data_IF_701675329513
#
_entry.id   IF_701675329513
#
_cell.length_a   1.000
_cell.length_b   1.000
_cell.length_c   1.000
_cell.angle_alpha   90.00
_cell.angle_beta   90.00
_cell.angle_gamma   90.00
#
_symmetry.space_group_name_H-M   'P 1'
#
loop_
_entity.id
_entity.type
_entity.pdbx_description
1 polymer ?
#
# COMPACT_ATOMS: atom_id res chain seq x y z
N UNK A 1 3.09 18.93 -3.56
CA UNK A 1 3.01 19.28 -1.87
C UNK A 1 1.89 19.68 -1.22
N UNK A 2 2.50 18.84 -0.21
CA UNK A 2 1.32 19.45 1.08
C UNK A 2 0.81 20.74 1.15
N UNK A 3 -0.49 20.92 1.62
CA UNK A 3 -0.75 22.61 1.68
C UNK A 3 -0.08 22.84 3.30
N UNK A 4 -0.18 24.43 3.37
CA UNK A 4 0.59 24.88 4.82
C UNK A 4 -0.71 24.55 5.93
N UNK A 5 0.11 24.35 7.06
CA UNK A 5 -1.30 24.00 8.24
C UNK A 5 -1.99 24.73 8.64
N UNK A 6 -1.79 26.34 8.23
CA UNK A 6 -2.72 27.15 7.98
C UNK A 6 -3.71 27.25 6.83
N UNK A 7 -3.63 27.03 5.96
CA UNK A 7 -4.65 26.27 5.00
C UNK A 7 -5.16 25.41 5.24
N UNK A 8 -4.36 24.43 5.76
CA UNK A 8 -4.90 22.57 6.44
C UNK A 8 -6.41 23.17 7.20
N UNK A 9 -5.86 24.20 8.14
CA UNK A 9 -6.73 24.55 9.50
C UNK A 9 -8.27 25.10 8.82
N UNK A 10 -7.92 26.20 7.74
CA UNK A 10 -8.77 26.99 7.34
C UNK A 10 -10.15 26.21 6.69
N UNK A 11 -9.32 25.10 5.69
CA UNK A 11 -10.30 24.27 5.02
C UNK A 11 -11.28 23.14 6.14
N UNK A 12 -11.15 23.32 7.46
CA UNK A 12 -11.82 22.04 8.20
C UNK A 12 -11.86 23.22 9.54
N UNK A 13 -11.65 24.44 9.51
CA UNK A 13 -12.45 25.03 10.92
C UNK A 13 -13.50 25.31 10.93
N UNK A 14 -14.16 25.30 12.44
CA UNK A 14 -15.42 25.80 12.71
C UNK A 14 -15.69 26.71 13.40
N UNK A 15 -16.64 27.59 13.29
CA UNK A 15 -16.80 28.96 14.31
C UNK A 15 -18.02 28.57 15.27
N UNK A 16 -17.09 28.70 16.52
CA UNK A 16 -17.72 28.64 17.85
C UNK A 16 -18.66 29.92 17.40
N UNK A 17 -19.70 29.57 19.14
CA UNK A 17 -20.62 30.55 19.02
C UNK A 17 -20.01 32.10 19.57
N UNK A 18 -18.89 31.73 20.06
CA UNK A 18 -18.10 33.07 20.31
C UNK A 18 -17.48 34.21 19.94
N UNK A 19 -17.73 33.29 17.62
CA UNK A 19 -17.13 33.64 17.22
C UNK A 19 -15.77 33.54 16.95
N UNK A 20 -14.87 32.55 17.67
CA UNK A 20 -13.53 31.79 17.62
C UNK A 20 -13.45 30.64 16.67
N UNK A 21 -12.57 30.73 15.59
CA UNK A 21 -12.68 29.37 14.93
C UNK A 21 -11.55 28.96 15.39
N UNK A 22 -12.12 27.70 14.99
CA UNK A 22 -11.24 26.28 16.06
C UNK A 22 -11.34 25.36 15.10
N UNK A 23 -10.25 24.22 15.09
CA UNK A 23 -10.57 22.68 14.71
C UNK A 23 -10.80 21.67 15.17
N UNK A 24 -11.90 21.29 15.37
CA UNK A 24 -12.39 19.96 16.05
C UNK A 24 -11.76 18.89 16.10
N UNK A 25 -11.35 17.97 17.54
CA UNK A 25 -10.45 17.39 17.31
C UNK A 25 -10.74 15.71 16.07
N UNK A 26 -11.69 14.99 15.73
CA UNK A 26 -12.23 14.92 14.60
C UNK A 26 -11.43 15.28 12.93
N UNK A 27 -11.01 16.38 12.76
CA UNK A 27 -11.11 16.77 12.16
C UNK A 27 -9.25 16.94 12.04
N UNK A 28 -8.66 16.80 13.33
CA UNK A 28 -6.74 17.48 13.43
C UNK A 28 -6.12 16.25 12.29
N UNK A 29 -6.61 15.48 12.53
CA UNK A 29 -5.69 14.17 11.74
C UNK A 29 -6.52 14.49 10.26
N UNK A 30 -7.09 14.71 9.68
CA UNK A 30 -7.39 15.06 8.38
C UNK A 30 -6.41 16.43 7.92
N UNK A 31 -6.45 17.33 8.78
CA UNK A 31 -5.54 18.73 8.37
C UNK A 31 -4.32 18.45 8.58
N UNK A 32 -3.88 17.53 9.87
CA UNK A 32 -2.41 17.20 9.22
C UNK A 32 -2.12 16.65 8.43
N UNK A 33 -2.89 15.18 7.69
CA UNK A 33 -2.05 14.76 6.74
C UNK A 33 -2.39 15.34 5.39
N UNK A 34 -3.50 16.50 5.12
CA UNK A 34 -3.10 17.85 4.33
C UNK A 34 -1.56 18.30 4.25
N UNK A 35 -1.87 18.58 5.71
CA UNK A 35 -0.30 19.64 5.41
C UNK A 35 0.57 18.82 5.53
N UNK A 36 0.57 17.39 5.54
CA UNK A 36 1.74 16.04 4.95
C UNK A 36 2.47 15.68 6.56
N UNK A 37 1.39 16.02 8.05
CA UNK A 37 2.05 15.35 8.76
C UNK A 37 1.25 14.43 9.43
N UNK A 38 1.90 13.11 9.67
CA UNK A 38 1.05 12.11 10.48
C UNK A 38 1.11 11.87 11.88
N UNK A 39 0.43 12.61 12.78
CA UNK A 39 0.87 12.48 14.05
C UNK A 39 0.05 11.41 14.46
N UNK A 40 0.42 10.72 15.80
CA UNK A 40 0.23 9.57 16.25
C UNK A 40 -1.25 9.67 17.39
N UNK A 41 -1.71 8.87 17.66
CA UNK A 41 -3.65 9.40 18.19
C UNK A 41 -2.77 9.67 19.33
N UNK A 42 -2.23 9.30 20.14
CA UNK A 42 -2.29 9.44 21.32
C UNK A 42 -1.15 11.22 21.32
N UNK A 43 -0.68 11.41 20.55
CA UNK A 43 0.16 12.68 20.39
C UNK A 43 -1.31 13.66 20.38
N UNK A 44 -2.04 13.84 19.45
CA UNK A 44 -3.13 14.62 19.19
C UNK A 44 -4.00 14.83 20.47
N UNK A 45 -4.08 13.19 21.68
CA UNK A 45 -5.05 13.93 23.06
C UNK A 45 -4.30 13.91 23.26
N UNK A 46 -2.97 13.99 23.70
CA UNK A 46 -2.53 15.14 24.49
C UNK A 46 -2.06 16.52 24.16
N UNK A 47 -2.30 16.86 22.78
CA UNK A 47 -2.31 17.97 22.47
C UNK A 47 -3.65 19.00 22.76
N UNK A 48 -4.70 18.16 22.56
CA UNK A 48 -6.13 18.40 22.55
C UNK A 48 -6.42 18.69 24.21
N UNK A 49 -5.95 17.97 25.10
CA UNK A 49 -6.19 18.07 26.32
C UNK A 49 -5.38 19.37 26.73
N UNK A 50 -4.62 19.75 26.47
CA UNK A 50 -3.79 20.90 26.48
C UNK A 50 -4.46 22.12 26.10
N UNK A 51 -5.18 22.64 25.29
CA UNK A 51 -5.64 23.33 24.44
C UNK A 51 -6.57 24.18 25.39
N UNK A 52 -6.35 25.09 25.00
CA UNK A 52 -7.15 26.28 25.09
C UNK A 52 -8.95 26.26 25.05
N UNK A 53 -9.37 25.17 24.68
CA UNK A 53 -10.55 24.57 24.33
C UNK A 53 -10.59 23.39 24.12
N UNK A 54 -10.80 22.21 25.59
CA UNK A 54 -10.84 20.86 25.24
C UNK A 54 -11.57 20.37 24.67
N UNK A 55 -10.88 19.61 23.36
CA UNK A 55 -11.67 19.08 22.11
C UNK A 55 -11.71 19.40 20.78
N UNK A 56 -10.79 20.75 20.99
CA UNK A 56 -11.07 21.57 19.64
C UNK A 56 -9.11 22.75 19.86
N UNK A 57 -8.66 22.63 18.87
CA UNK A 57 -7.36 23.24 18.71
C UNK A 57 -7.66 24.54 18.00
N UNK A 58 -7.08 26.32 18.33
CA UNK A 58 -6.85 27.42 17.47
C UNK A 58 -5.98 27.22 16.40
N UNK A 59 -5.64 27.81 15.44
CA UNK A 59 -4.80 27.40 14.44
C UNK A 59 -3.35 27.72 15.10
N UNK A 60 -3.23 28.49 15.54
CA UNK A 60 -1.72 28.67 16.10
C UNK A 60 -1.42 27.19 17.18
N UNK A 61 -2.50 26.86 18.05
CA UNK A 61 -2.31 25.50 18.78
C UNK A 61 -2.14 24.32 17.60
N UNK A 62 -2.61 24.33 16.04
CA UNK A 62 -2.23 23.39 15.16
C UNK A 62 -1.17 23.15 14.28
N UNK A 63 -0.82 24.70 14.28
CA UNK A 63 0.71 25.18 13.41
C UNK A 63 1.18 24.63 14.81
N UNK A 64 1.46 24.63 16.02
CA UNK A 64 2.34 24.01 16.58
C UNK A 64 2.35 22.89 16.82
N UNK A 65 1.07 21.92 16.69
CA UNK A 65 1.33 20.56 17.09
C UNK A 65 2.05 20.27 15.73
N UNK A 66 1.74 20.60 14.51
CA UNK A 66 2.33 20.18 13.41
C UNK A 66 3.89 20.40 13.27
N UNK A 67 4.31 21.86 14.05
CA UNK A 67 6.14 21.97 13.94
C UNK A 67 6.67 21.22 14.81
N UNK A 68 5.99 20.93 16.50
CA UNK A 68 6.70 19.48 17.70
C UNK A 68 6.72 18.43 16.69
N UNK A 69 5.96 17.82 15.69
CA UNK A 69 5.87 17.16 15.21
C UNK A 69 6.43 16.93 13.69
N UNK A 70 7.50 17.67 13.16
CA UNK A 70 8.71 17.26 12.22
C UNK A 70 8.98 15.79 11.83
N UNK A 71 9.07 14.71 12.51
CA UNK A 71 9.56 13.79 12.19
C UNK A 71 7.69 12.73 11.78
N UNK A 72 6.58 13.13 12.01
CA UNK A 72 5.95 12.26 11.35
C UNK A 72 5.20 13.10 9.90
N UNK A 73 6.12 13.95 9.21
CA UNK A 73 6.22 14.21 7.77
C UNK A 73 6.55 13.05 7.31
N UNK A 74 5.16 12.51 5.90
CA UNK A 74 5.14 11.57 5.17
C UNK A 74 5.41 12.81 3.56
N UNK A 75 6.00 12.05 3.21
CA UNK A 75 6.71 12.07 1.52
C UNK A 75 5.28 12.06 0.99
N UNK A 76 5.22 12.54 -0.19
CA UNK A 76 4.28 11.89 -1.62
C UNK A 76 4.77 10.55 -1.95
N UNK A 77 6.13 10.36 -1.80
CA UNK A 77 7.09 8.99 -2.52
C UNK A 77 6.59 8.27 -1.76
N UNK A 78 6.54 8.12 -0.32
CA UNK A 78 5.94 7.20 0.79
C UNK A 78 5.04 6.69 1.25
N UNK A 79 3.96 7.94 0.96
CA UNK A 79 2.98 7.78 0.87
C UNK A 79 2.43 6.51 -0.49
N UNK A 80 2.89 7.51 -1.60
CA UNK A 80 2.60 6.33 -3.05
C UNK A 80 2.81 5.08 -2.59
N UNK A 81 4.01 4.63 -1.58
CA UNK A 81 4.66 3.21 -1.50
C UNK A 81 3.47 2.34 -1.02
N UNK A 82 3.32 2.76 0.25
CA UNK A 82 2.17 2.31 0.97
C UNK A 82 0.90 2.04 0.83
N UNK A 83 0.36 3.27 -0.52
CA UNK A 83 -0.88 3.10 -1.28
C UNK A 83 -1.27 2.15 -2.44
N UNK A 84 0.29 1.85 -3.02
CA UNK A 84 0.48 0.74 -3.60
C UNK A 84 0.38 -0.39 -3.36
N UNK A 85 0.84 -0.58 -2.22
CA UNK A 85 0.96 -1.99 -1.60
C UNK A 85 -0.34 -1.90 -1.26
N UNK A 86 -0.94 -1.84 -0.27
CA UNK A 86 -2.29 -2.18 0.00
C UNK A 86 -3.53 -1.72 -0.86
N UNK A 87 -3.49 -0.83 -1.77
CA UNK A 87 -4.45 -0.52 -2.81
C UNK A 87 -3.96 -1.02 -4.19
N UNK A 88 -3.44 -2.43 -4.49
CA UNK A 88 -2.91 -2.46 -5.73
C UNK A 88 -3.92 -2.35 -7.18
N UNK A 89 -4.97 -3.03 -6.84
CA UNK A 89 -6.71 -2.23 -7.69
C UNK A 89 -6.45 -0.66 -7.98
N UNK A 90 -5.92 0.09 -7.12
CA UNK A 90 -6.25 1.43 -7.31
C UNK A 90 -6.85 2.28 -6.41
N UNK A 91 -8.01 1.00 -5.65
CA UNK A 91 -9.39 1.56 -4.89
C UNK A 91 -8.93 1.46 -3.63
N UNK A 92 -9.68 2.49 -3.01
CA UNK A 92 -8.98 2.64 -1.51
C UNK A 92 -10.42 2.40 -0.93
N UNK A 93 -10.75 1.49 -0.19
CA UNK A 93 -12.00 1.59 0.90
C UNK A 93 -11.53 2.02 2.13
N UNK A 94 -12.28 1.91 3.18
CA UNK A 94 -12.37 1.80 4.58
C UNK A 94 -11.23 1.16 4.95
N UNK A 95 -11.23 -0.21 4.82
CA UNK A 95 -10.50 -1.11 5.83
C UNK A 95 -8.71 -0.68 5.03
N UNK A 96 -8.66 -0.20 3.49
CA UNK A 96 -7.37 -0.11 3.04
C UNK A 96 -7.27 1.06 3.42
N UNK A 97 -7.12 1.88 4.21
CA UNK A 97 -7.15 3.19 4.68
C UNK A 97 -6.54 3.12 6.06
N UNK A 98 -7.36 2.57 6.77
CA UNK A 98 -7.14 2.13 7.98
C UNK A 98 -5.85 0.93 7.62
N UNK A 99 -5.51 0.27 7.26
CA UNK A 99 -3.81 -0.21 6.61
C UNK A 99 -3.17 0.43 5.77
N UNK A 100 -3.57 1.09 5.07
CA UNK A 100 -2.46 2.70 4.59
C UNK A 100 -1.65 3.27 6.20
N UNK A 101 -2.68 3.43 7.44
CA UNK A 101 -2.05 4.13 8.12
C UNK A 101 -1.78 3.86 9.33
N UNK A 102 -1.89 1.97 9.27
CA UNK A 102 -0.79 1.46 10.06
C UNK A 102 0.29 1.42 9.91
N UNK A 103 0.59 1.03 8.06
CA UNK A 103 1.77 1.00 7.67
C UNK A 103 2.54 2.65 7.85
N UNK A 104 1.86 3.68 7.76
CA UNK A 104 3.15 5.48 7.94
C UNK A 104 2.90 5.11 9.80
N UNK A 105 2.34 4.54 10.30
CA UNK A 105 3.20 4.83 11.66
C UNK A 105 4.01 3.84 11.91
N UNK A 106 5.31 4.19 11.95
CA UNK A 106 5.98 3.89 12.30
C UNK A 106 6.63 3.76 13.76
N UNK A 107 5.52 4.17 14.75
CA UNK A 107 5.68 4.00 16.15
C UNK A 107 4.41 3.65 16.81
N UNK A 108 4.70 3.04 17.88
CA UNK A 108 3.19 2.40 18.37
C UNK A 108 2.05 3.44 18.81
N UNK A 109 0.99 3.40 18.39
CA UNK A 109 -0.16 4.69 18.55
C UNK A 109 -0.38 4.71 17.29
N UNK A 110 -1.17 4.42 16.12
CA UNK A 110 -1.58 4.68 15.29
C UNK A 110 -2.69 5.44 15.33
N UNK A 111 -3.48 5.61 13.97
CA UNK A 111 -4.91 6.16 14.22
C UNK A 111 -5.86 5.36 14.98
N UNK A 112 -6.90 6.82 15.63
CA UNK A 112 -8.22 5.52 16.09
C UNK A 112 -9.51 5.46 15.49
N UNK A 113 -9.97 4.42 15.35
CA UNK A 113 -11.05 4.03 14.33
C UNK A 113 -11.75 5.27 13.91
N UNK A 114 -12.40 5.97 14.71
CA UNK A 114 -12.72 7.52 14.58
C UNK A 114 -12.09 8.30 13.81
N UNK A 115 -10.99 8.35 13.87
CA UNK A 115 -10.32 9.48 12.94
C UNK A 115 -10.05 8.49 11.27
N UNK A 116 -9.56 7.44 11.40
CA UNK A 116 -9.71 6.66 9.77
C UNK A 116 -10.96 7.22 9.80
N UNK A 117 -12.33 6.88 10.51
CA UNK A 117 -13.45 6.73 9.81
C UNK A 117 -13.44 8.66 9.21
N UNK A 118 -13.60 9.42 9.99
CA UNK A 118 -13.18 10.97 9.44
C UNK A 118 -12.48 11.00 8.54
N UNK A 119 -11.13 10.88 8.53
CA UNK A 119 -10.33 11.05 7.32
C UNK A 119 -11.29 9.82 5.64
N UNK A 120 -11.62 9.37 6.14
CA UNK A 120 -12.60 8.67 4.93
C UNK A 120 -13.46 8.68 4.44
N UNK A 121 -14.90 9.48 5.57
CA UNK A 121 -15.58 10.30 5.36
C UNK A 121 -15.44 11.40 4.13
N UNK A 122 -14.36 11.84 4.66
CA UNK A 122 -13.84 13.59 4.10
C UNK A 122 -13.11 13.19 3.14
N UNK A 123 -12.79 12.31 2.68
CA UNK A 123 -12.06 11.97 1.19
C UNK A 123 -13.35 11.69 0.06
N UNK A 124 -14.46 10.64 0.90
CA UNK A 124 -15.58 9.75 0.18
C UNK A 124 -16.59 10.82 -0.11
N UNK A 125 -16.38 12.43 -0.55
CA UNK A 125 -17.14 13.38 -0.98
C UNK A 125 -18.92 12.94 -1.35
N UNK A 126 -18.56 11.58 -2.16
CA UNK A 126 -20.04 11.21 -2.67
C UNK A 126 -20.47 9.45 -2.22
N UNK A 127 -19.89 9.62 -1.11
CA UNK A 127 -20.28 8.01 -0.33
C UNK A 127 -20.32 7.27 -1.43
N UNK A 128 -19.52 6.94 -1.92
CA UNK A 128 -19.64 5.75 -2.68
C UNK A 128 -18.78 4.61 -2.17
N UNK A 129 -18.54 4.73 -0.95
CA UNK A 129 -17.59 3.56 -0.09
C UNK A 129 -15.94 3.10 -0.61
N UNK A 130 -16.07 3.75 -1.47
CA UNK A 130 -14.19 3.77 -2.07
C UNK A 130 -14.06 4.92 -2.81
N UNK A 131 -12.23 5.15 -2.67
CA UNK A 131 -11.84 6.56 -3.33
C UNK A 131 -11.49 5.73 -4.20
N UNK A 132 -10.32 6.63 -5.05
CA UNK A 132 -9.42 5.94 -6.19
C UNK A 132 -7.62 6.48 -5.46
N UNK A 133 -7.12 5.81 -5.65
CA UNK A 133 -5.55 5.90 -4.78
C UNK A 133 -5.45 7.53 -5.29
N UNK A 134 -5.79 7.40 -7.34
CA UNK A 134 -5.19 9.16 -7.29
C UNK A 134 -5.61 9.74 -6.95
N UNK A 135 -7.44 9.53 -6.39
CA UNK A 135 -7.95 10.87 -5.76
C UNK A 135 -7.26 11.13 -4.53
N UNK A 136 -7.05 9.85 -3.86
CA UNK A 136 -6.82 9.86 -2.65
C UNK A 136 -5.16 10.75 -2.61
N UNK A 137 -3.98 10.40 -3.50
CA UNK A 137 -2.88 11.28 -3.63
C UNK A 137 -2.81 12.30 -3.95
N UNK A 138 -4.14 12.65 -4.91
CA UNK A 138 -4.15 13.97 -5.48
C UNK A 138 -4.87 15.31 -3.84
N UNK A 139 -5.85 14.72 -3.08
CA UNK A 139 -6.06 15.60 -2.29
C UNK A 139 -5.06 15.63 -1.49
N UNK A 140 -4.37 14.94 -0.64
CA UNK A 140 -3.32 15.24 0.36
C UNK A 140 -1.87 16.24 -0.15
N UNK A 141 -1.24 15.57 -1.66
CA UNK A 141 -0.07 15.97 -2.48
C UNK A 141 -0.45 16.93 -3.78
N UNK A 142 -1.28 16.97 -3.72
CA UNK A 142 -2.02 17.44 -5.46
C UNK A 142 -1.12 16.78 -6.59
N UNK A 143 -0.75 17.45 -7.50
CA UNK A 143 -0.24 16.86 -8.73
C UNK A 143 1.06 15.86 -8.45
N UNK A 144 1.86 16.77 -7.33
CA UNK A 144 2.71 15.81 -7.03
C UNK A 144 2.61 14.28 -6.70
N UNK A 145 1.44 14.34 -5.88
CA UNK A 145 1.27 12.93 -5.20
C UNK A 145 0.64 11.75 -6.59
N UNK A 146 0.17 12.63 -7.83
CA UNK A 146 -0.10 11.79 -8.40
C UNK A 146 0.57 11.31 -9.32
N UNK A 147 1.62 11.99 -9.65
CA UNK A 147 2.81 11.93 -10.42
C UNK A 147 3.82 10.65 -9.60
N UNK A 148 4.07 10.73 -7.96
CA UNK A 148 4.68 9.79 -7.43
C UNK A 148 3.66 9.01 -7.00
N UNK A 149 2.74 8.53 -7.28
CA UNK A 149 1.96 7.48 -7.49
C UNK A 149 1.83 6.46 -8.77
N UNK A 150 2.14 7.27 -10.27
CA UNK A 150 2.12 7.01 -11.09
C UNK A 150 3.77 6.09 -11.58
N UNK A 151 4.84 7.08 -11.00
CA UNK A 151 5.96 6.39 -10.87
C UNK A 151 6.27 5.20 -10.29
N UNK A 152 5.40 5.02 -9.03
CA UNK A 152 5.58 3.63 -8.44
C UNK A 152 5.15 2.90 -8.93
N UNK A 153 4.15 2.61 -9.61
CA UNK A 153 3.36 1.95 -10.45
C UNK A 153 3.83 1.63 -11.92
N UNK A 154 4.92 2.38 -12.24
CA UNK A 154 5.67 2.26 -13.12
C UNK A 154 6.95 1.28 -12.89
N UNK A 155 7.75 1.41 -11.70
CA UNK A 155 8.47 0.87 -11.01
C UNK A 155 7.83 -0.67 -10.83
N UNK A 156 7.17 -0.80 -10.24
CA UNK A 156 6.59 -1.85 -10.02
C UNK A 156 6.20 -2.93 -11.10
N UNK A 157 5.49 -2.45 -12.15
CA UNK A 157 5.61 -2.95 -13.55
C UNK A 157 6.43 -3.72 -13.97
N UNK A 158 8.17 -2.43 -14.04
CA UNK A 158 9.03 -2.77 -14.68
C UNK A 158 9.90 -4.04 -13.85
N UNK A 159 9.62 -4.03 -12.75
CA UNK A 159 10.27 -5.41 -11.66
C UNK A 159 9.06 -6.15 -12.08
N UNK A 160 7.81 -6.49 -11.99
CA UNK A 160 7.57 -7.54 -12.22
C UNK A 160 7.89 -8.47 -13.83
N UNK A 161 7.82 -7.61 -14.63
CA UNK A 161 8.24 -8.00 -15.83
C UNK A 161 9.53 -8.64 -16.36
N UNK A 162 10.83 -7.78 -15.01
CA UNK A 162 11.83 -8.12 -15.03
C UNK A 162 11.89 -9.90 -14.17
N UNK A 163 11.33 -10.08 -13.17
CA UNK A 163 10.94 -11.14 -12.68
C UNK A 163 10.29 -12.27 -13.41
N UNK A 164 9.49 -12.15 -14.10
CA UNK A 164 8.79 -13.00 -14.98
C UNK A 164 9.73 -13.10 -16.11
N UNK A 165 10.52 -12.37 -16.79
CA UNK A 165 11.33 -12.84 -17.68
C UNK A 165 12.47 -13.77 -17.13
N UNK A 166 13.39 -13.44 -15.65
CA UNK A 166 13.72 -14.82 -15.41
C UNK A 166 13.44 -15.69 -14.98
N UNK A 167 12.05 -15.98 -14.22
CA UNK A 167 11.41 -17.33 -14.09
C UNK A 167 11.18 -17.75 -15.42
N UNK A 168 10.89 -17.76 -16.35
CA UNK A 168 10.63 -17.96 -18.05
C UNK A 168 12.21 -18.47 -18.39
N UNK A 169 13.22 -17.46 -18.27
CA UNK A 169 14.51 -17.92 -18.99
C UNK A 169 14.96 -19.09 -17.72
N UNK A 170 14.73 -19.54 -16.23
CA UNK A 170 15.23 -20.76 -15.09
C UNK A 170 14.48 -21.84 -16.09
N UNK A 171 12.65 -21.78 -16.03
CA UNK A 171 12.04 -22.77 -16.55
C UNK A 171 12.54 -23.60 -17.83
N UNK A 172 12.86 -22.31 -18.99
CA UNK A 172 13.89 -22.94 -19.93
C UNK A 172 14.80 -24.00 -19.69
N UNK A 173 16.23 -23.21 -19.24
CA UNK A 173 17.15 -23.94 -18.42
C UNK A 173 16.67 -25.02 -17.78
N UNK A 174 15.80 -25.13 -16.96
CA UNK A 174 15.38 -26.49 -16.53
C UNK A 174 15.09 -27.47 -17.55
N UNK A 175 14.10 -27.26 -18.21
CA UNK A 175 14.04 -28.18 -19.53
C UNK A 175 14.26 -28.46 -20.15
N UNK A 176 15.41 -27.77 -20.57
CA UNK A 176 16.66 -28.04 -21.67
C UNK A 176 17.55 -29.20 -20.86
N UNK A 177 17.85 -28.95 -19.46
CA UNK A 177 18.40 -29.91 -18.48
C UNK A 177 17.86 -31.25 -18.38
N UNK A 178 16.23 -31.35 -18.33
CA UNK A 178 15.66 -32.65 -18.11
C UNK A 178 15.56 -33.64 -19.54
N UNK A 179 15.55 -32.33 -20.43
CA UNK A 179 15.30 -33.05 -22.28
C UNK A 179 16.69 -33.66 -22.36
N UNK A 180 17.91 -33.37 -21.86
CA UNK A 180 19.13 -33.65 -22.20
C UNK A 180 19.75 -35.00 -21.50
N UNK A 181 18.53 -35.35 -20.22
CA UNK A 181 18.98 -36.51 -19.16
C UNK A 181 18.04 -37.26 -19.95
N UNK A 182 17.19 -36.70 -20.77
CA UNK A 182 15.99 -37.48 -21.16
C UNK A 182 16.09 -38.67 -22.72
N UNK A 183 17.16 -38.46 -23.11
CA UNK A 183 17.22 -39.33 -24.26
C UNK A 183 18.07 -40.62 -24.44
N UNK A 184 17.94 -41.51 -24.88
CA UNK A 184 17.87 -42.56 -24.20
C UNK A 184 18.59 -43.35 -24.71
N UNK A 185 19.24 -44.57 -23.95
CA UNK A 185 20.11 -45.66 -24.28
C UNK A 185 19.42 -46.13 -25.65
N UNK A 186 20.58 -46.21 -26.22
CA UNK A 186 20.57 -46.69 -28.02
C UNK A 186 21.83 -47.53 -28.39
N UNK A 187 21.95 -48.93 -28.77
CA UNK A 187 22.32 -49.96 -28.93
C UNK A 187 23.85 -50.51 -28.41
N UNK A 188 24.02 -51.58 -28.01
CA UNK A 188 24.95 -52.55 -27.71
C UNK A 188 24.80 -53.42 -28.74
N UNK A 189 24.75 -54.05 -29.85
CA UNK A 189 24.32 -55.16 -30.63
C UNK A 189 25.64 -55.49 -30.52
N UNK A 190 26.27 -57.02 -29.94
CA UNK A 190 27.60 -58.07 -29.90
C UNK A 190 26.92 -59.24 -29.20
N UNK A 191 26.54 -60.00 -30.78
CA UNK A 191 26.47 -61.56 -30.99
C UNK A 191 26.47 -62.59 -29.91
N UNK A 192 25.67 -63.45 -29.94
CA UNK A 192 25.80 -64.82 -30.14
C UNK A 192 25.48 -65.88 -29.04
N UNK A 193 24.76 -67.03 -29.18
CA UNK A 193 24.90 -68.22 -29.51
C UNK A 193 23.77 -68.99 -29.80
N UNK A 194 23.61 -70.13 -30.98
CA UNK A 194 22.72 -70.71 -31.40
C UNK A 194 22.22 -71.37 -30.26
N UNK A 195 20.77 -72.25 -30.34
CA UNK A 195 20.42 -73.93 -30.79
C UNK A 195 18.90 -74.11 -31.05
N UNK A 196 19.04 -75.41 -31.41
CA UNK A 196 18.06 -75.86 -32.57
C UNK A 196 16.84 -76.11 -31.78
N UNK A 197 15.74 -76.07 -32.18
CA UNK A 197 14.64 -77.41 -32.41
C UNK A 197 14.15 -78.47 -30.91
N UNK A 198 13.21 -78.48 -30.58
CA UNK A 198 12.07 -79.70 -31.31
C UNK A 198 10.98 -79.71 -31.18
N UNK A 199 10.20 -80.11 -32.23
CA UNK A 199 8.97 -79.97 -32.11
C UNK A 199 7.73 -81.39 -31.36
N UNK A 200 6.22 -80.63 -31.46
CA UNK A 200 5.54 -81.42 -31.22
C UNK A 200 4.93 -81.96 -29.90
N UNK A 201 3.64 -80.79 -29.57
CA UNK A 201 2.50 -81.53 -30.09
C UNK A 201 1.68 -82.30 -29.24
N UNK A 202 0.66 -82.07 -28.47
CA UNK A 202 -0.93 -82.79 -28.16
C UNK A 202 -1.92 -81.97 -27.60
N UNK A 203 -2.29 -81.78 -28.00
CA UNK A 203 -4.40 -81.25 -27.32
C UNK A 203 -4.85 -82.22 -26.23
N UNK A 204 -5.37 -81.44 -24.89
CA UNK A 204 -6.67 -81.70 -24.82
C UNK A 204 -7.25 -81.55 -24.02
N UNK A 205 -8.62 -80.65 -23.42
CA UNK A 205 -9.75 -80.51 -22.81
C UNK A 205 -8.94 -80.18 -21.46
#
# INVERSE_FOLDING_TARGET
>A
MPISAVDAFEHHQVTREDGITVLPKYMVTVAALEAGYCPASPTIDEAMKNALYPGQMTSEEFTELCDRNKSSFLSAEYMAKCVVLVAPSGVITRRSMEEIMDKLSLKEGGLADEEVEALFTTLDINNKGAITAQRFMRALYGDEGVHCLAERRRLEYEEAVRLRKAAEKLRMEEEEKRNETASPEGDFNGQGKREEKKKKASACC
#
